data_IF_681915619077
#
_entry.id   IF_681915619077
#
_cell.length_a   1.000
_cell.length_b   1.000
_cell.length_c   1.000
_cell.angle_alpha   90.00
_cell.angle_beta   90.00
_cell.angle_gamma   90.00
#
_symmetry.space_group_name_H-M   'P 1'
#
loop_
_entity.id
_entity.type
_entity.pdbx_description
1 polymer ?
#
# COMPACT_ATOMS: atom_id res chain seq x y z
N UNK A 1 -9.83 2.24 4.31
CA UNK A 1 -9.58 3.29 3.02
C UNK A 1 -8.69 4.26 3.75
N UNK A 2 -8.22 4.73 3.00
CA UNK A 2 -6.62 5.89 3.47
C UNK A 2 -7.33 7.01 2.51
N UNK A 3 -7.29 8.32 2.75
CA UNK A 3 -7.54 9.62 2.30
C UNK A 3 -6.75 10.95 3.00
N UNK A 4 -6.37 11.31 2.38
CA UNK A 4 -5.35 12.44 2.39
C UNK A 4 -6.28 13.57 3.23
N UNK A 5 -5.59 14.54 4.62
CA UNK A 5 -5.96 15.48 5.40
C UNK A 5 -6.23 16.80 4.43
N UNK A 6 -6.57 17.29 4.33
CA UNK A 6 -6.70 18.69 3.63
C UNK A 6 -7.16 19.86 5.12
N UNK A 7 -7.89 19.47 5.93
CA UNK A 7 -8.01 20.58 6.76
C UNK A 7 -8.10 19.77 8.64
N UNK A 8 -6.81 20.30 9.31
CA UNK A 8 -6.98 19.84 10.34
C UNK A 8 -8.15 19.53 11.17
N UNK A 9 -8.17 18.36 12.01
CA UNK A 9 -9.42 17.70 12.41
C UNK A 9 -9.47 16.98 13.50
N UNK A 10 -10.57 16.63 14.60
CA UNK A 10 -10.26 15.85 15.60
C UNK A 10 -11.11 14.59 15.33
N UNK A 11 -10.78 13.40 15.23
CA UNK A 11 -11.89 12.40 14.99
C UNK A 11 -12.67 12.22 16.23
N UNK A 12 -14.02 12.54 15.98
CA UNK A 12 -15.28 11.93 16.81
C UNK A 12 -14.87 10.39 17.89
N UNK A 13 -14.88 9.43 16.97
CA UNK A 13 -14.29 8.09 17.33
C UNK A 13 -13.22 8.02 17.80
N UNK A 14 -11.76 8.19 17.43
CA UNK A 14 -10.24 7.51 17.52
C UNK A 14 -10.04 8.76 18.66
N UNK A 15 -10.55 10.14 18.76
CA UNK A 15 -10.31 11.37 19.38
C UNK A 15 -9.18 11.74 19.12
N UNK A 16 -8.13 11.01 18.21
CA UNK A 16 -7.14 11.50 17.95
C UNK A 16 -7.36 12.57 16.51
N UNK A 17 -6.10 13.85 16.93
CA UNK A 17 -6.21 14.67 15.80
C UNK A 17 -5.19 14.89 14.84
N UNK A 18 -5.49 14.83 13.65
CA UNK A 18 -5.43 15.18 12.00
C UNK A 18 -4.50 15.97 11.55
N UNK A 19 -3.65 16.14 11.32
CA UNK A 19 -3.04 17.52 10.76
C UNK A 19 -3.18 17.48 9.68
N UNK A 20 -3.13 18.99 8.87
CA UNK A 20 -3.18 18.98 7.30
C UNK A 20 -2.02 18.45 6.70
N UNK A 21 -2.32 17.45 5.41
CA UNK A 21 -1.26 16.51 4.45
C UNK A 21 -1.09 15.27 5.50
N UNK A 22 -1.53 15.12 6.35
CA UNK A 22 -1.82 13.74 7.40
C UNK A 22 -2.85 12.54 6.54
N UNK A 23 -1.96 11.65 6.72
CA UNK A 23 -2.74 10.19 6.01
C UNK A 23 -4.18 9.63 7.20
N UNK A 24 -5.09 10.07 6.83
CA UNK A 24 -6.59 9.33 7.60
C UNK A 24 -6.78 7.60 7.14
N UNK A 25 -6.94 7.22 8.13
CA UNK A 25 -7.42 6.03 7.54
C UNK A 25 -8.75 5.58 8.49
N UNK A 26 -9.82 5.01 7.27
CA UNK A 26 -11.17 4.91 8.15
C UNK A 26 -12.36 4.35 7.28
N UNK A 27 -13.27 3.73 7.84
CA UNK A 27 -14.23 3.43 7.87
C UNK A 27 -15.13 4.42 5.93
N UNK A 28 -15.48 3.44 4.72
CA UNK A 28 -15.71 4.64 4.02
C UNK A 28 -17.17 5.58 4.18
N UNK A 29 -17.84 5.00 5.01
CA UNK A 29 -19.26 6.30 5.53
C UNK A 29 -18.41 7.21 6.32
N UNK A 30 -17.52 6.98 7.19
CA UNK A 30 -16.79 8.30 7.51
C UNK A 30 -16.10 8.66 7.17
N UNK A 31 -15.41 8.60 6.18
CA UNK A 31 -14.29 9.27 5.09
C UNK A 31 -15.22 10.12 3.98
N UNK A 32 -16.95 9.49 3.54
CA UNK A 32 -17.72 10.41 3.24
C UNK A 32 -17.97 11.65 3.78
N UNK A 33 -18.62 11.51 4.38
CA UNK A 33 -18.91 12.33 5.86
C UNK A 33 -17.53 13.37 6.05
N UNK A 34 -16.53 13.41 6.03
CA UNK A 34 -15.13 14.59 6.09
C UNK A 34 -14.74 14.94 4.85
N UNK A 35 -15.17 14.32 3.36
CA UNK A 35 -15.07 14.54 2.02
C UNK A 35 -16.41 15.72 2.03
N UNK A 36 -17.50 15.43 2.49
CA UNK A 36 -18.62 16.47 2.23
C UNK A 36 -18.41 17.93 3.11
N UNK A 37 -17.50 17.59 4.47
CA UNK A 37 -17.10 18.48 5.46
C UNK A 37 -16.06 19.66 4.78
N UNK A 38 -15.16 19.13 3.64
CA UNK A 38 -14.18 19.10 2.84
C UNK A 38 -12.87 19.39 4.39
N UNK A 39 -12.27 18.12 5.07
CA UNK A 39 -11.78 17.82 5.83
C UNK A 39 -10.58 16.96 5.47
N UNK A 40 -11.09 16.11 4.22
CA UNK A 40 -10.11 15.23 3.50
C UNK A 40 -10.40 15.42 2.23
N UNK A 41 -9.28 14.74 1.15
CA UNK A 41 -9.39 14.95 0.25
C UNK A 41 -9.39 13.43 -0.52
N UNK A 42 -8.86 13.46 -1.93
CA UNK A 42 -9.12 12.20 -2.70
C UNK A 42 -8.79 10.62 -2.12
N UNK A 43 -9.09 10.05 -2.40
CA UNK A 43 -8.82 8.59 -1.83
C UNK A 43 -7.52 8.43 -2.39
N UNK A 44 -6.54 8.11 -1.48
CA UNK A 44 -5.17 7.96 -1.89
C UNK A 44 -5.28 5.88 -1.67
N UNK A 45 -5.89 5.93 -3.54
CA UNK A 45 -5.63 4.60 -3.86
C UNK A 45 -4.09 4.04 -3.78
N UNK A 46 -3.75 3.50 -2.72
CA UNK A 46 -2.53 2.39 -2.17
C UNK A 46 -2.27 2.02 -4.11
N UNK A 47 -1.24 1.80 -4.71
CA UNK A 47 -0.88 1.44 -6.16
C UNK A 47 -1.13 0.17 -5.49
N UNK A 48 -1.50 -0.90 -6.33
CA UNK A 48 -1.89 -2.39 -5.92
C UNK A 48 -0.25 -2.59 -5.74
N UNK A 49 -0.11 -3.49 -5.06
CA UNK A 49 1.32 -3.97 -4.89
C UNK A 49 1.40 -5.24 -5.77
N UNK A 50 2.68 -5.43 -6.50
CA UNK A 50 2.27 -6.53 -7.57
C UNK A 50 2.34 -7.54 -6.63
N UNK A 51 2.77 -7.68 -5.03
CA UNK A 51 2.95 -9.00 -4.38
C UNK A 51 1.16 -8.85 -3.65
N UNK A 52 0.37 -8.16 -4.09
CA UNK A 52 -1.70 -7.95 -3.81
C UNK A 52 -1.84 -9.32 -4.87
N UNK A 53 -1.56 -10.22 -4.86
CA UNK A 53 -2.61 -11.85 -5.29
C UNK A 53 -1.86 -12.93 -4.83
N UNK A 54 -2.79 -14.16 -5.70
CA UNK A 54 -2.09 -15.17 -4.85
C UNK A 54 -0.61 -15.57 -5.49
N UNK A 55 0.01 -17.00 -5.05
CA UNK A 55 1.74 -16.97 -5.45
C UNK A 55 1.91 -16.89 -6.83
N UNK A 56 0.43 -17.54 -7.86
CA UNK A 56 1.18 -17.58 -9.37
C UNK A 56 0.71 -15.84 -9.89
N UNK A 57 -0.22 -15.17 -9.23
CA UNK A 57 -0.41 -13.76 -9.52
C UNK A 57 0.90 -12.76 -9.54
N UNK A 58 1.34 -13.24 -8.54
CA UNK A 58 2.70 -12.19 -7.56
C UNK A 58 3.84 -12.58 -8.71
N UNK A 59 4.22 -14.12 -9.14
CA UNK A 59 4.83 -14.23 -10.02
C UNK A 59 4.98 -13.75 -11.31
N UNK A 60 3.82 -14.09 -12.04
CA UNK A 60 3.24 -13.62 -13.22
C UNK A 60 3.45 -12.08 -13.79
N UNK A 61 3.04 -11.30 -12.01
CA UNK A 61 3.38 -9.76 -12.58
C UNK A 61 4.76 -9.33 -11.77
N UNK A 62 5.60 -10.26 -11.04
CA UNK A 62 7.18 -9.44 -11.24
C UNK A 62 7.74 -10.80 -12.22
N UNK A 63 8.39 -9.83 -13.23
CA UNK A 63 9.14 -10.43 -14.24
C UNK A 63 10.53 -9.45 -14.09
N UNK A 64 10.92 -10.47 -15.19
CA UNK A 64 12.73 -9.48 -15.54
C UNK A 64 13.12 -8.57 -15.90
N UNK A 65 12.14 -7.63 -16.08
CA UNK A 65 11.57 -6.20 -16.82
C UNK A 65 11.67 -5.67 -15.54
N UNK A 66 11.51 -5.58 -14.75
CA UNK A 66 11.99 -5.20 -12.57
C UNK A 66 13.23 -4.96 -13.06
N UNK A 67 13.81 -3.76 -12.40
CA UNK A 67 15.04 -3.49 -12.40
C UNK A 67 15.90 -4.46 -10.89
N UNK A 68 16.78 -5.04 -10.46
CA UNK A 68 17.36 -5.34 -9.63
C UNK A 68 16.90 -4.20 -8.40
N UNK A 69 16.95 -2.94 -8.27
CA UNK A 69 16.54 -2.38 -7.13
C UNK A 69 15.12 -2.55 -6.61
N UNK A 70 13.72 -2.81 -7.42
CA UNK A 70 12.47 -3.10 -7.54
C UNK A 70 12.68 -4.68 -6.62
N UNK A 71 13.53 -5.72 -7.71
CA UNK A 71 13.30 -6.54 -7.13
C UNK A 71 13.59 -7.16 -5.59
N UNK A 72 14.61 -6.02 -5.32
CA UNK A 72 15.58 -6.03 -4.23
C UNK A 72 14.10 -5.65 -2.98
N UNK A 73 13.64 -4.48 -3.24
CA UNK A 73 12.35 -3.79 -2.63
C UNK A 73 11.38 -4.80 -2.34
N UNK A 74 10.62 -5.36 -3.23
CA UNK A 74 9.66 -6.73 -3.11
C UNK A 74 10.13 -7.49 -2.39
N UNK A 75 11.15 -7.82 -2.57
CA UNK A 75 11.90 -9.20 -2.19
C UNK A 75 11.86 -8.58 -0.11
N UNK A 76 12.30 -7.35 -0.13
CA UNK A 76 12.21 -6.77 1.32
C UNK A 76 10.92 -6.95 1.66
N UNK A 77 9.91 -6.59 0.90
CA UNK A 77 8.33 -6.23 1.35
C UNK A 77 7.65 -7.93 1.58
N UNK A 78 7.98 -8.34 0.78
CA UNK A 78 7.62 -10.01 0.97
C UNK A 78 8.26 -10.47 2.52
N UNK A 79 9.37 -10.24 2.34
CA UNK A 79 9.97 -11.47 3.44
C UNK A 79 9.53 -10.35 4.85
N UNK A 80 9.10 -9.48 4.95
CA UNK A 80 8.16 -8.75 5.97
C UNK A 80 6.80 -9.08 6.19
N UNK A 81 5.91 -9.18 5.39
CA UNK A 81 4.71 -8.78 5.46
C UNK A 81 4.28 -10.82 5.27
N UNK A 82 4.03 -11.12 4.23
CA UNK A 82 3.44 -12.43 3.76
C UNK A 82 4.27 -13.44 3.88
N UNK A 83 5.56 -13.28 3.55
CA UNK A 83 6.77 -14.91 3.62
C UNK A 83 6.77 -15.87 2.90
N UNK A 84 6.13 -15.70 1.52
CA UNK A 84 5.66 -17.04 0.41
C UNK A 84 6.95 -17.15 0.34
N UNK A 85 7.34 -18.19 0.31
CA UNK A 85 8.55 -18.62 0.41
C UNK A 85 8.52 -19.10 -1.52
N UNK A 86 7.72 -19.35 -2.06
CA UNK A 86 7.59 -19.95 -3.80
C UNK A 86 7.49 -18.00 -4.59
N UNK A 87 7.02 -17.02 -3.59
CA UNK A 87 7.41 -15.13 -4.25
C UNK A 87 8.51 -15.32 -4.04
N UNK A 88 9.29 -15.43 -3.06
CA UNK A 88 10.82 -15.35 -2.50
C UNK A 88 12.09 -16.06 -3.66
N UNK A 89 11.07 -17.20 -3.64
CA UNK A 89 12.59 -17.96 -4.43
C UNK A 89 12.34 -17.88 -5.95
N UNK A 90 10.86 -17.31 -6.36
CA UNK A 90 10.93 -16.21 -7.84
C UNK A 90 11.60 -15.37 -7.86
N UNK A 91 11.85 -14.00 -7.03
CA UNK A 91 12.63 -12.81 -7.17
C UNK A 91 13.91 -13.24 -6.88
N UNK A 92 14.53 -14.29 -6.20
CA UNK A 92 15.63 -14.57 -5.95
C UNK A 92 16.37 -15.10 -7.35
N UNK A 93 15.43 -15.58 -7.95
CA UNK A 93 16.00 -16.53 -9.23
C UNK A 93 15.83 -15.27 -10.15
N UNK A 94 14.82 -14.84 -10.09
CA UNK A 94 15.03 -12.88 -11.23
C UNK A 94 16.49 -12.27 -10.90
N UNK A 95 16.57 -12.04 -9.69
CA UNK A 95 18.13 -11.59 -9.09
C UNK A 95 19.31 -11.82 -9.40
N UNK A 96 19.56 -13.40 -9.28
CA UNK A 96 20.26 -14.35 -9.58
C UNK A 96 20.65 -14.61 -11.34
N UNK A 97 19.37 -14.41 -12.41
CA UNK A 97 19.35 -13.97 -13.45
C UNK A 97 19.52 -13.09 -14.27
N UNK A 98 20.60 -11.92 -13.97
CA UNK A 98 21.21 -10.85 -14.41
C UNK A 98 22.38 -10.91 -13.80
#
# INVERSE_FOLDING_TARGET
MKVKVIKRFRDKHTKQVYNIDSVYEGSQSRIKELQKLKFVGEEIKEQPSLLDGNVQQTKNAITSELGPYELNQLLHEEKQDKKRKGVIEHIESLLESE
#
